data_IF_657245732342
#
_entry.id   IF_657245732342
#
_cell.length_a   1.000
_cell.length_b   1.000
_cell.length_c   1.000
_cell.angle_alpha   90.00
_cell.angle_beta   90.00
_cell.angle_gamma   90.00
#
_symmetry.space_group_name_H-M   'P 1'
#
loop_
_entity.id
_entity.type
_entity.pdbx_description
1 polymer ?
#
# COMPACT_ATOMS: atom_id res chain seq x y z
N UNK A 1 6.73 -15.80 -8.11
CA UNK A 1 5.97 -16.55 -6.48
C UNK A 1 4.45 -17.11 -6.46
N UNK A 2 4.99 -18.71 -6.06
CA UNK A 2 3.82 -19.25 -6.32
C UNK A 2 3.13 -19.87 -4.36
N UNK A 3 2.06 -18.73 -4.15
CA UNK A 3 1.29 -19.61 -2.77
C UNK A 3 0.68 -20.72 -3.05
N UNK A 4 0.84 -21.44 -2.27
CA UNK A 4 0.39 -23.13 -2.22
C UNK A 4 -0.70 -22.56 -1.20
N UNK A 5 -1.95 -23.14 -1.51
CA UNK A 5 -3.08 -22.97 -0.32
C UNK A 5 -4.04 -24.51 -0.61
N UNK A 6 -3.84 -24.52 0.53
CA UNK A 6 -4.64 -25.63 0.76
C UNK A 6 -6.48 -25.02 0.69
N UNK A 7 -7.24 -26.58 1.09
CA UNK A 7 -8.74 -26.14 0.40
C UNK A 7 -8.89 -25.04 2.40
N UNK A 8 -8.27 -25.38 3.42
CA UNK A 8 -8.52 -24.34 4.11
C UNK A 8 -8.16 -23.13 3.82
N UNK A 9 -6.87 -22.83 3.42
CA UNK A 9 -6.56 -21.71 3.11
C UNK A 9 -7.35 -20.83 2.20
N UNK A 10 -8.18 -21.05 1.27
CA UNK A 10 -8.83 -20.89 -0.08
C UNK A 10 -10.04 -20.92 0.74
N UNK A 11 -10.54 -21.14 2.09
CA UNK A 11 -11.89 -20.42 2.62
C UNK A 11 -11.35 -19.38 3.56
N UNK A 12 -9.88 -19.26 3.58
CA UNK A 12 -9.70 -18.35 4.80
C UNK A 12 -9.32 -17.01 3.97
N UNK A 13 -9.75 -17.03 2.54
CA UNK A 13 -8.87 -15.94 1.76
C UNK A 13 -10.07 -14.77 1.68
N UNK A 14 -9.54 -13.08 2.18
CA UNK A 14 -10.04 -12.44 2.38
C UNK A 14 -9.83 -11.04 1.88
N UNK A 15 -9.87 -9.87 1.52
CA UNK A 15 -9.95 -8.70 1.72
C UNK A 15 -9.24 -7.86 2.93
N UNK A 16 -8.75 -6.93 2.74
CA UNK A 16 -7.99 -6.04 3.59
C UNK A 16 -7.68 -4.29 2.71
N UNK A 17 -7.65 -3.33 3.64
CA UNK A 17 -6.96 -2.71 3.47
C UNK A 17 -5.66 -2.42 4.38
N UNK A 18 -4.75 -1.80 3.86
CA UNK A 18 -3.22 -0.84 4.90
C UNK A 18 -2.82 0.12 4.62
N UNK A 19 -3.06 1.00 5.31
CA UNK A 19 -2.91 2.32 5.00
C UNK A 19 -1.28 2.71 5.15
N UNK A 20 -0.39 2.08 5.96
CA UNK A 20 1.13 1.99 5.98
C UNK A 20 1.73 0.94 4.58
N UNK A 21 0.94 0.33 3.92
CA UNK A 21 1.30 0.18 2.98
C UNK A 21 0.99 1.29 1.49
N UNK A 22 0.09 1.89 1.42
CA UNK A 22 -0.20 3.68 0.85
C UNK A 22 0.99 4.15 1.47
N UNK A 23 1.42 4.63 2.49
CA UNK A 23 2.32 5.60 2.85
C UNK A 23 3.87 5.13 2.04
N UNK A 24 3.68 3.58 2.23
CA UNK A 24 5.30 3.65 2.07
C UNK A 24 5.22 3.52 0.39
N UNK A 25 3.99 3.48 -0.13
CA UNK A 25 4.08 3.48 -1.91
C UNK A 25 4.11 5.15 -1.84
N UNK A 26 3.25 5.54 -1.51
CA UNK A 26 3.22 7.20 -1.11
C UNK A 26 4.73 7.67 -1.56
N UNK A 27 5.67 7.14 -0.51
CA UNK A 27 7.37 7.44 -0.39
C UNK A 27 8.05 7.43 -1.74
N UNK A 28 7.52 6.23 -2.06
CA UNK A 28 8.43 5.34 -3.75
C UNK A 28 7.37 6.34 -4.55
N UNK A 29 6.38 7.09 -4.96
CA UNK A 29 5.76 7.77 -5.94
C UNK A 29 6.70 8.99 -5.64
N UNK A 30 6.88 9.89 -4.57
CA UNK A 30 7.68 10.75 -4.24
C UNK A 30 9.13 10.72 -4.85
N UNK A 31 10.20 9.98 -4.24
CA UNK A 31 10.96 9.51 -4.96
C UNK A 31 11.50 9.64 -6.28
N UNK A 32 10.44 8.81 -7.66
CA UNK A 32 10.34 8.70 -8.47
C UNK A 32 9.16 8.98 -9.47
N UNK A 33 8.41 10.68 -9.45
CA UNK A 33 7.81 11.25 -10.20
C UNK A 33 7.36 10.79 -11.40
N UNK A 34 8.26 10.87 -12.09
CA UNK A 34 8.35 10.59 -13.53
C UNK A 34 7.47 9.33 -13.82
N UNK A 35 7.53 8.31 -13.29
CA UNK A 35 7.26 6.74 -13.05
C UNK A 35 5.89 6.93 -12.82
N UNK A 36 4.98 7.96 -12.90
CA UNK A 36 3.61 8.02 -11.72
C UNK A 36 2.42 8.63 -12.37
N UNK A 37 2.07 8.55 -13.57
CA UNK A 37 1.41 9.57 -14.73
C UNK A 37 -0.18 9.83 -13.74
N UNK A 38 -0.63 8.52 -12.73
CA UNK A 38 -1.85 8.40 -12.97
C UNK A 38 -2.02 9.51 -11.22
N UNK A 39 -0.91 9.78 -11.24
CA UNK A 39 -0.82 10.41 -9.47
C UNK A 39 0.12 11.71 -9.46
N UNK A 40 0.49 12.25 -10.63
CA UNK A 40 0.53 13.58 -10.76
C UNK A 40 -0.07 14.58 -10.28
N UNK A 41 -1.01 14.04 -10.12
CA UNK A 41 -2.13 15.49 -9.92
C UNK A 41 -1.66 15.59 -7.92
N UNK A 42 -1.68 14.38 -7.49
CA UNK A 42 -1.84 14.62 -6.18
C UNK A 42 0.01 14.99 -5.65
N UNK A 43 1.03 14.00 -6.66
CA UNK A 43 2.12 14.63 -6.52
C UNK A 43 2.23 16.14 -6.43
N UNK A 44 1.75 16.19 -6.89
CA UNK A 44 1.79 18.31 -7.26
C UNK A 44 1.65 18.82 -5.96
N UNK A 45 0.17 18.22 -5.50
CA UNK A 45 0.15 19.20 -4.20
C UNK A 45 0.69 18.59 -2.83
N UNK A 46 1.22 17.45 -2.70
CA UNK A 46 1.44 16.30 -1.67
C UNK A 46 3.09 17.46 -1.59
N UNK A 47 4.01 17.72 -2.59
CA UNK A 47 5.15 17.84 -2.47
C UNK A 47 5.45 19.14 -1.59
N UNK A 48 5.07 20.10 -2.13
CA UNK A 48 4.77 21.39 -1.34
C UNK A 48 5.08 21.62 0.42
N UNK A 49 3.60 20.71 1.06
CA UNK A 49 3.41 20.13 2.34
C UNK A 49 3.97 19.13 3.00
N UNK A 50 5.23 18.55 2.37
CA UNK A 50 6.03 17.29 3.02
C UNK A 50 7.03 18.04 4.23
N UNK A 51 6.74 17.33 5.46
CA UNK A 51 8.08 17.82 6.14
C UNK A 51 9.54 17.21 5.54
N UNK A 52 10.41 17.83 5.09
CA UNK A 52 11.84 17.35 4.50
C UNK A 52 12.28 16.23 5.70
N UNK A 53 12.38 16.57 7.01
CA UNK A 53 13.02 15.79 7.55
C UNK A 53 12.60 14.25 7.82
N UNK A 54 11.55 14.16 8.29
CA UNK A 54 9.93 13.55 8.45
C UNK A 54 10.40 12.49 7.02
N UNK A 55 10.01 13.15 5.95
CA UNK A 55 10.79 12.25 4.31
C UNK A 55 11.78 11.89 4.16
N UNK A 56 12.76 12.33 4.36
CA UNK A 56 14.32 12.23 4.22
C UNK A 56 14.56 10.62 5.10
N UNK A 57 13.62 11.02 6.20
CA UNK A 57 14.21 9.39 7.38
C UNK A 57 13.14 8.45 6.55
N UNK A 58 12.01 8.37 6.21
CA UNK A 58 11.01 7.63 5.86
C UNK A 58 11.83 6.92 4.10
N UNK A 59 12.35 8.01 3.61
CA UNK A 59 12.72 7.56 2.26
C UNK A 59 13.62 6.91 2.44
N UNK A 60 14.73 6.74 3.35
CA UNK A 60 15.92 6.35 3.82
C UNK A 60 15.58 5.00 3.57
N UNK A 61 14.70 4.40 4.71
CA UNK A 61 14.21 3.27 5.34
C UNK A 61 13.70 2.49 4.33
N UNK A 62 12.41 2.96 3.37
CA UNK A 62 11.42 2.30 2.55
C UNK A 62 12.27 2.06 1.12
N UNK A 63 12.93 3.22 0.88
CA UNK A 63 14.07 3.19 -0.53
C UNK A 63 12.51 3.47 -1.46
N UNK A 64 13.26 3.67 -3.06
CA UNK A 64 12.86 3.73 -3.86
C UNK A 64 12.04 2.19 -4.57
N UNK A 65 12.48 1.61 -4.34
CA UNK A 65 12.02 0.25 -5.42
C UNK A 65 12.59 -0.89 -4.00
N UNK A 66 11.95 -2.40 -4.07
CA UNK A 66 12.51 -3.32 -3.68
C UNK A 66 12.08 -4.38 -2.44
N UNK A 67 12.74 -4.58 -1.76
CA UNK A 67 12.18 -4.95 -0.29
C UNK A 67 11.90 -3.65 0.68
N UNK A 68 10.35 -4.27 0.81
CA UNK A 68 9.62 -3.10 2.15
C UNK A 68 9.80 -3.67 3.00
N UNK A 69 10.03 -3.10 4.52
CA UNK A 69 10.43 -3.38 5.91
C UNK A 69 8.96 -3.87 6.10
N UNK A 70 8.78 -5.04 6.65
CA UNK A 70 7.64 -5.35 7.15
C UNK A 70 7.17 -4.36 8.53
N UNK A 71 7.93 -4.09 8.99
CA UNK A 71 7.04 -3.47 10.45
C UNK A 71 6.49 -2.46 10.19
N UNK A 72 6.61 -1.76 8.94
CA UNK A 72 6.20 -0.59 8.52
C UNK A 72 4.49 -1.06 7.91
N UNK A 73 4.31 -2.31 8.03
CA UNK A 73 2.72 -2.48 7.74
C UNK A 73 1.81 -3.45 9.01
N UNK A 74 1.04 -3.62 9.12
CA UNK A 74 0.51 -4.31 10.03
C UNK A 74 -0.31 -5.28 9.12
N UNK A 75 -0.48 -6.90 9.70
CA UNK A 75 -1.91 -7.36 8.64
C UNK A 75 -3.07 -6.72 8.38
N UNK A 76 -3.00 -6.47 7.12
CA UNK A 76 -4.15 -5.75 6.97
C UNK A 76 -5.43 -6.61 7.38
N UNK A 77 -6.81 -5.70 7.32
CA UNK A 77 -7.93 -6.04 7.86
C UNK A 77 -8.51 -4.68 6.77
N UNK A 78 -10.07 -5.04 7.05
CA UNK A 78 -10.94 -4.58 6.21
C UNK A 78 -11.23 -3.43 7.34
N UNK A 79 -11.10 -2.76 8.54
CA UNK A 79 -11.82 -1.91 9.14
C UNK A 79 -10.32 -1.51 10.34
N UNK A 80 -8.88 -1.62 9.07
CA UNK A 80 -7.57 -0.80 9.63
C UNK A 80 -7.50 0.31 9.02
N UNK A 81 -7.69 1.03 10.31
CA UNK A 81 -7.41 2.94 10.52
C UNK A 81 -6.24 3.32 10.35
N UNK A 82 -5.86 4.13 9.65
CA UNK A 82 -4.63 4.81 9.99
C UNK A 82 -3.83 5.06 11.27
N UNK A 83 -4.34 5.37 11.80
CA UNK A 83 -3.76 5.43 13.71
C UNK A 83 -3.69 4.36 14.15
N UNK A 84 -4.36 3.27 13.63
CA UNK A 84 -4.05 1.84 14.39
C UNK A 84 -3.04 1.35 13.27
N UNK A 85 -2.88 1.32 12.60
CA UNK A 85 -1.57 0.98 11.91
C UNK A 85 -0.32 1.51 12.57
N UNK A 86 -0.47 3.60 12.43
CA UNK A 86 0.53 4.07 13.28
C UNK A 86 1.13 3.24 14.70
N UNK A 87 0.00 3.45 15.14
CA UNK A 87 0.58 2.81 17.13
C UNK A 87 0.53 1.62 16.92
N UNK A 88 0.59 0.34 15.82
CA UNK A 88 1.45 -0.85 15.68
C UNK A 88 2.64 -0.17 15.34
N UNK A 89 3.07 0.17 14.75
CA UNK A 89 4.02 0.29 14.01
C UNK A 89 5.02 1.36 15.78
N UNK A 90 4.81 1.70 16.57
CA UNK A 90 5.04 2.40 17.26
C UNK A 90 5.57 1.24 18.51
N UNK A 91 4.44 -0.25 18.22
CA UNK A 91 4.41 -1.12 19.29
C UNK A 91 5.48 -2.62 18.51
N UNK A 92 5.96 -2.06 17.52
CA UNK A 92 6.64 -2.75 16.67
C UNK A 92 7.70 -3.78 16.96
N UNK A 93 7.90 -5.09 17.30
CA UNK A 93 8.82 -5.71 17.73
C UNK A 93 10.01 -5.48 17.52
N UNK A 94 10.95 -5.70 18.15
CA UNK A 94 12.50 -4.70 17.87
C UNK A 94 13.02 -5.82 17.18
N UNK A 95 13.27 -6.88 17.89
CA UNK A 95 13.74 -8.23 16.88
C UNK A 95 13.29 -8.11 15.12
N UNK A 96 12.15 -8.25 14.75
CA UNK A 96 11.58 -7.96 13.63
C UNK A 96 12.05 -6.76 12.32
N UNK A 97 12.21 -5.54 13.65
CA UNK A 97 12.81 -4.56 12.82
C UNK A 97 14.22 -4.30 12.85
N UNK A 98 15.13 -5.44 13.24
CA UNK A 98 16.59 -5.33 13.29
C UNK A 98 16.73 -6.31 12.10
N UNK A 99 16.12 -7.68 11.63
CA UNK A 99 15.86 -8.63 10.69
C UNK A 99 15.30 -7.70 9.46
N UNK A 100 14.68 -6.67 9.33
CA UNK A 100 14.10 -6.02 8.21
C UNK A 100 15.25 -4.90 7.96
N UNK A 101 15.57 -4.16 9.27
CA UNK A 101 16.92 -2.87 8.80
C UNK A 101 18.14 -4.07 8.24
N UNK A 102 17.97 -5.21 8.61
CA UNK A 102 19.63 -5.87 8.28
C UNK A 102 19.20 -6.14 6.62
N UNK A 103 17.88 -7.09 6.37
CA UNK A 103 17.74 -6.64 4.67
C UNK A 103 17.91 -5.52 3.95
N UNK A 104 17.82 -4.26 4.40
CA UNK A 104 17.69 -2.80 4.30
C UNK A 104 19.15 -2.61 3.99
N UNK A 105 20.19 -2.96 4.76
CA UNK A 105 21.39 -2.36 5.05
C UNK A 105 22.38 -3.51 3.58
N UNK A 106 21.84 -5.02 3.25
CA UNK A 106 22.40 -5.53 2.36
C UNK A 106 22.47 -5.40 1.28
N UNK A 107 20.79 -4.55 1.25
CA UNK A 107 20.86 -4.18 -0.35
C UNK A 107 20.67 -2.38 -0.14
N UNK A 108 21.64 -1.73 0.07
CA UNK A 108 22.03 -0.47 0.29
C UNK A 108 23.48 -0.14 0.33
N UNK A 109 24.05 1.16 -0.34
CA UNK A 109 25.15 1.31 -0.18
C UNK A 109 25.66 2.86 0.13
N UNK A 110 26.92 3.21 0.75
CA UNK A 110 27.36 4.43 0.67
C UNK A 110 26.33 5.33 2.09
N UNK A 111 26.24 6.64 1.68
CA UNK A 111 25.32 7.20 3.12
C UNK A 111 23.77 6.56 3.41
N UNK A 112 23.10 6.34 2.90
CA UNK A 112 22.07 5.31 2.98
C UNK A 112 22.46 4.35 3.75
N UNK A 113 22.93 2.99 3.36
CA UNK A 113 23.93 1.98 4.26
C UNK A 113 24.67 2.54 5.78
N UNK A 114 25.03 3.57 5.85
CA UNK A 114 25.63 4.01 7.11
C UNK A 114 24.27 4.88 8.26
N UNK A 115 23.45 5.40 7.59
CA UNK A 115 22.08 5.47 8.22
C UNK A 115 21.43 4.05 9.05
N UNK A 116 20.99 3.49 7.63
CA UNK A 116 20.42 2.22 8.30
C UNK A 116 21.09 1.19 9.56
N UNK A 117 22.40 0.82 9.47
CA UNK A 117 23.47 0.68 10.36
C UNK A 117 23.25 1.24 11.81
N UNK A 118 23.28 2.96 11.76
CA UNK A 118 22.77 3.50 13.29
C UNK A 118 21.37 3.50 13.26
N UNK A 119 20.36 2.88 12.64
CA UNK A 119 19.52 2.53 13.28
C UNK A 119 19.12 1.52 13.83
N UNK A 120 20.17 0.44 13.39
CA UNK A 120 19.91 -0.98 14.14
C UNK A 120 20.76 -0.74 15.18
N UNK A 121 21.92 -0.07 15.30
CA UNK A 121 22.54 -0.30 16.31
C UNK A 121 21.64 0.17 17.78
N UNK A 122 20.80 1.11 17.24
CA UNK A 122 19.61 2.12 17.88
C UNK A 122 18.20 1.82 17.41
N UNK A 123 17.93 0.58 17.51
CA UNK A 123 16.18 0.29 17.05
C UNK A 123 15.33 1.08 17.77
N UNK A 124 14.89 1.18 19.22
CA UNK A 124 14.13 1.41 19.85
C UNK A 124 14.01 3.28 19.17
N UNK A 125 15.41 3.85 19.84
CA UNK A 125 15.05 5.10 19.03
C UNK A 125 14.51 5.35 17.50
N UNK A 126 14.97 4.43 16.70
CA UNK A 126 14.89 4.72 15.53
C UNK A 126 13.26 4.63 15.12
N UNK A 127 12.34 3.24 15.75
CA UNK A 127 11.37 3.12 16.11
C UNK A 127 10.49 4.39 15.86
N UNK A 128 10.69 4.97 17.42
CA UNK A 128 9.71 5.99 17.91
C UNK A 128 10.45 7.92 16.69
N UNK A 129 11.09 7.49 16.03
CA UNK A 129 11.32 8.58 15.17
C UNK A 129 11.01 8.03 13.85
N UNK A 130 11.02 6.91 13.56
CA UNK A 130 10.03 6.50 12.14
C UNK A 130 8.29 6.83 12.71
N UNK A 131 8.07 6.16 13.66
CA UNK A 131 6.23 6.47 13.83
C UNK A 131 6.14 8.16 13.81
N UNK A 132 7.09 9.31 14.56
CA UNK A 132 6.75 10.18 14.58
C UNK A 132 6.86 10.81 12.93
N UNK A 133 8.01 10.06 12.40
CA UNK A 133 7.78 10.37 10.67
C UNK A 133 6.78 10.15 10.07
N UNK A 134 6.06 8.70 10.03
CA UNK A 134 4.97 8.49 9.56
C UNK A 134 3.71 9.39 9.75
N UNK A 135 3.75 9.41 11.06
CA UNK A 135 2.48 10.34 11.12
C UNK A 135 2.50 12.31 10.22
N UNK A 136 3.78 12.37 10.11
CA UNK A 136 3.99 13.84 9.71
C UNK A 136 3.53 13.44 8.23
N UNK A 137 4.31 12.51 7.78
CA UNK A 137 4.27 12.29 6.15
C UNK A 137 2.91 11.79 5.56
N UNK A 138 2.27 11.41 6.34
CA UNK A 138 0.80 10.92 6.68
C UNK A 138 -0.24 11.70 6.76
N UNK A 139 0.06 13.25 8.02
CA UNK A 139 -0.87 14.33 7.26
C UNK A 139 -1.15 15.00 6.46
N UNK A 140 0.46 15.10 5.95
CA UNK A 140 0.60 15.94 5.09
C UNK A 140 0.24 15.55 3.18
N UNK A 141 0.62 14.33 3.60
CA UNK A 141 0.78 13.99 1.92
C UNK A 141 -0.59 12.80 1.47
N UNK A 142 -1.30 12.17 2.59
CA UNK A 142 -2.51 11.12 2.43
C UNK A 142 -3.99 11.36 3.67
N UNK A 143 -3.68 12.46 4.61
CA UNK A 143 -5.02 12.28 4.97
C UNK A 143 -5.51 13.12 4.56
N UNK A 144 -5.30 14.32 3.40
CA UNK A 144 -6.38 15.20 2.80
C UNK A 144 -6.93 14.65 1.45
N UNK A 145 -6.74 13.26 1.16
CA UNK A 145 -6.96 12.45 0.24
C UNK A 145 -7.15 10.98 0.44
N UNK A 146 -7.28 10.63 1.85
CA UNK A 146 -7.73 9.52 2.33
C UNK A 146 -8.69 9.11 2.00
N UNK A 147 -9.72 9.61 2.64
CA UNK A 147 -11.01 9.43 1.62
C UNK A 147 -11.82 9.18 0.74
N UNK A 148 -11.37 9.53 -0.14
CA UNK A 148 -11.37 9.51 -1.60
C UNK A 148 -9.91 8.04 -1.88
N UNK A 149 -8.99 8.19 -1.59
CA UNK A 149 -8.20 6.74 -1.77
C UNK A 149 -8.85 5.68 -1.16
N UNK A 150 -9.56 5.96 -0.05
CA UNK A 150 -10.08 4.35 0.61
C UNK A 150 -11.64 4.08 -0.26
N UNK A 151 -12.43 5.10 -0.64
CA UNK A 151 -13.65 4.77 -1.52
C UNK A 151 -13.33 4.25 -2.87
N UNK A 152 -12.27 4.63 -3.20
CA UNK A 152 -10.99 3.41 -4.58
C UNK A 152 -11.02 2.10 -3.84
N UNK A 153 -10.48 2.26 -3.01
CA UNK A 153 -9.77 0.77 -2.45
C UNK A 153 -11.41 -0.01 -2.03
N UNK A 154 -12.42 0.27 -1.30
CA UNK A 154 -13.71 0.02 -0.50
C UNK A 154 -14.39 -0.86 -2.19
N UNK A 155 -14.38 0.49 -3.51
CA UNK A 155 -14.88 0.24 -4.43
C UNK A 155 -14.74 -1.24 -5.40
N UNK A 156 -13.14 -1.20 -5.53
CA UNK A 156 -11.93 -2.43 -6.08
C UNK A 156 -12.67 -3.62 -4.89
N UNK A 157 -12.87 -3.67 -3.77
CA UNK A 157 -13.02 -4.66 -2.69
C UNK A 157 -14.60 -5.04 -3.07
N UNK A 158 -15.45 -4.20 -3.21
CA UNK A 158 -16.78 -4.56 -3.61
C UNK A 158 -17.38 -5.10 -5.28
N UNK A 159 -16.37 -4.55 -6.48
CA UNK A 159 -16.11 -5.53 -7.24
C UNK A 159 -15.73 -6.67 -7.62
N UNK A 160 -14.97 -7.42 -6.91
CA UNK A 160 -14.23 -8.36 -6.39
C UNK A 160 -15.04 -9.06 -5.92
N UNK A 161 -15.60 -8.51 -4.61
CA UNK A 161 -16.63 -9.80 -3.42
C UNK A 161 -17.95 -10.02 -4.59
N UNK A 162 -18.35 -9.25 -5.84
CA UNK A 162 -19.07 -9.80 -6.46
C UNK A 162 -18.71 -10.75 -7.70
N UNK A 163 -17.48 -10.44 -8.15
CA UNK A 163 -16.97 -11.79 -8.68
C UNK A 163 -16.84 -12.78 -8.15
N UNK A 164 -16.35 -12.83 -7.19
CA UNK A 164 -16.15 -14.00 -6.35
C UNK A 164 -17.57 -14.46 -6.20
N UNK A 165 -18.76 -13.87 -5.79
CA UNK A 165 -20.12 -14.56 -6.21
C UNK A 165 -20.72 -14.74 -7.14
N UNK A 166 -20.40 -14.31 -8.01
CA UNK A 166 -20.99 -15.01 -9.61
C UNK A 166 -20.26 -15.50 -10.46
N UNK A 167 -19.04 -15.27 -10.24
CA UNK A 167 -17.90 -16.13 -11.15
C UNK A 167 -17.17 -17.56 -10.48
N UNK A 168 -16.69 -16.69 -9.36
CA UNK A 168 -16.05 -17.61 -8.31
C UNK A 168 -14.80 -17.20 -7.92
N UNK A 169 -13.75 -17.58 -7.21
CA UNK A 169 -12.41 -17.26 -6.87
C UNK A 169 -11.63 -16.77 -7.77
N UNK A 170 -11.15 -18.31 -8.39
CA UNK A 170 -10.19 -18.10 -9.46
C UNK A 170 -10.80 -17.32 -10.59
N UNK A 171 -11.85 -17.16 -11.12
CA UNK A 171 -12.72 -15.83 -12.30
C UNK A 171 -11.73 -14.31 -11.50
N UNK A 172 -12.41 -14.11 -10.38
CA UNK A 172 -11.93 -13.26 -9.63
C UNK A 172 -10.09 -12.81 -9.52
N UNK A 173 -9.69 -13.77 -9.58
CA UNK A 173 -8.29 -13.90 -8.95
C UNK A 173 -7.51 -13.61 -10.73
N UNK A 174 -8.08 -13.99 -11.33
CA UNK A 174 -7.78 -14.01 -12.70
C UNK A 174 -7.77 -12.44 -12.84
N UNK A 175 -8.59 -11.33 -12.77
CA UNK A 175 -8.70 -9.91 -12.80
C UNK A 175 -8.09 -8.63 -12.15
N UNK A 176 -7.57 -9.18 -10.52
CA UNK A 176 -6.63 -8.83 -9.72
C UNK A 176 -5.51 -8.17 -10.54
N UNK A 177 -4.46 -8.84 -11.81
CA UNK A 177 -3.74 -8.10 -12.54
C UNK A 177 -3.28 -9.26 -13.48
N UNK A 178 -2.74 -8.68 -14.35
CA UNK A 178 -2.29 -9.52 -15.61
C UNK A 178 -1.02 -10.84 -15.43
N UNK A 179 -0.58 -10.45 -14.26
CA UNK A 179 0.75 -11.29 -13.18
C UNK A 179 0.60 -12.53 -12.86
N UNK A 180 -1.49 -12.11 -12.13
CA UNK A 180 -2.05 -13.10 -10.97
C UNK A 180 -2.68 -14.73 -11.90
N UNK A 181 -2.69 -15.31 -11.48
CA UNK A 181 -3.12 -16.41 -12.31
C UNK A 181 -3.50 -17.71 -11.36
N UNK A 182 -4.45 -18.38 -11.13
CA UNK A 182 -5.21 -18.86 -10.53
C UNK A 182 -4.73 -20.90 -10.46
N UNK A 183 -4.03 -21.79 -10.05
CA UNK A 183 -4.49 -23.03 -10.90
C UNK A 183 -5.31 -23.64 -9.08
N UNK A 184 -5.60 -24.73 -9.84
CA UNK A 184 -6.04 -25.80 -8.73
C UNK A 184 -5.65 -25.84 -6.94
N UNK A 185 -4.69 -25.94 -7.19
CA UNK A 185 -4.10 -25.50 -5.08
C UNK A 185 -3.10 -24.48 -4.72
N UNK A 186 -3.19 -23.10 -6.48
CA UNK A 186 -2.05 -22.37 -5.97
C UNK A 186 -2.67 -20.86 -6.81
N UNK A 187 -2.44 -19.52 -5.80
CA UNK A 187 -2.25 -18.55 -6.50
C UNK A 187 -0.98 -18.46 -7.01
N UNK A 188 -0.47 -18.01 -8.38
CA UNK A 188 0.72 -17.91 -8.87
C UNK A 188 0.59 -15.97 -8.92
N UNK A 189 1.69 -15.44 -8.93
CA UNK A 189 2.06 -14.24 -9.00
C UNK A 189 3.26 -14.25 -9.45
N UNK A 190 3.40 -13.91 -10.47
CA UNK A 190 4.65 -13.24 -11.69
C UNK A 190 5.33 -12.18 -10.72
N UNK A 191 5.99 -12.57 -10.25
CA UNK A 191 7.07 -10.91 -9.73
C UNK A 191 8.35 -10.60 -10.64
N UNK A 192 8.93 -9.58 -10.57
CA UNK A 192 9.68 -8.97 -11.59
C UNK A 192 11.26 -9.50 -10.77
N UNK A 193 11.28 -9.56 -9.32
CA UNK A 193 12.57 -9.70 -9.02
C UNK A 193 12.84 -10.70 -8.28
N UNK A 194 11.53 -11.74 -8.04
CA UNK A 194 11.58 -12.93 -6.96
C UNK A 194 10.85 -13.98 -6.86
N UNK A 195 11.34 -15.56 -7.46
CA UNK A 195 10.82 -16.42 -7.05
C UNK A 195 10.67 -17.57 -6.15
N UNK A 196 9.56 -17.99 -5.37
CA UNK A 196 9.43 -18.78 -4.23
C UNK A 196 8.50 -19.18 -3.90
N UNK A 197 8.35 -20.52 -3.36
CA UNK A 197 7.09 -20.91 -3.63
C UNK A 197 6.85 -21.00 -1.96
N UNK A 198 5.70 -20.12 -1.61
CA UNK A 198 5.37 -19.84 -0.41
C UNK A 198 3.88 -20.76 0.28
N UNK A 199 3.92 -21.75 1.09
CA UNK A 199 3.08 -22.22 1.85
C UNK A 199 2.17 -21.19 2.98
N UNK A 200 0.56 -21.10 2.42
CA UNK A 200 0.11 -20.10 3.32
C UNK A 200 -0.10 -21.15 4.53
N UNK A 201 -0.14 -22.05 4.85
CA UNK A 201 -0.02 -23.03 6.33
C UNK A 201 -0.99 -23.20 7.01
N UNK A 202 -2.85 -22.86 6.26
CA UNK A 202 -3.91 -22.61 7.15
C UNK A 202 -4.09 -21.45 7.61
N UNK A 203 -2.92 -20.32 6.89
CA UNK A 203 -3.61 -18.95 7.15
C UNK A 203 -4.43 -18.21 6.50
N UNK A 204 -5.12 -18.96 4.88
CA UNK A 204 -5.56 -18.12 4.00
C UNK A 204 -4.65 -16.85 3.38
N UNK A 205 -4.90 -16.41 2.45
CA UNK A 205 -4.41 -15.25 1.69
C UNK A 205 -4.99 -14.04 1.72
N UNK A 206 -4.46 -12.69 2.22
CA UNK A 206 -5.17 -11.45 2.15
C UNK A 206 -4.86 -10.91 1.04
N UNK A 207 -6.09 -10.42 0.30
CA UNK A 207 -5.85 -9.27 -0.80
C UNK A 207 -5.87 -8.32 -0.86
N UNK A 208 -5.11 -7.15 -0.93
CA UNK A 208 -5.40 -6.02 -0.44
C UNK A 208 -5.03 -5.19 -1.75
N UNK A 209 -6.10 -4.52 -2.52
CA UNK A 209 -5.80 -3.34 -3.14
C UNK A 209 -5.13 -2.27 -2.99
N UNK A 210 -4.09 -1.78 -4.10
CA UNK A 210 -3.45 -0.54 -3.88
C UNK A 210 -3.58 0.57 -4.61
N UNK A 211 -3.69 2.17 -4.21
CA UNK A 211 -3.69 2.94 -5.44
C UNK A 211 -2.66 3.44 -5.41
N UNK A 212 -1.62 3.51 -4.40
CA UNK A 212 -0.20 4.26 -4.38
C UNK A 212 0.77 2.76 -5.36
N UNK A 213 0.24 2.04 -5.37
CA UNK A 213 1.25 0.91 -5.87
C UNK A 213 0.65 0.28 -7.24
N UNK A 214 1.02 1.59 -8.39
CA UNK A 214 0.26 1.19 -9.53
C UNK A 214 1.21 0.53 -10.50
N UNK A 215 2.52 0.10 -10.59
CA UNK A 215 3.14 -0.75 -11.22
C UNK A 215 2.89 -2.56 -11.61
N UNK A 216 2.45 -3.26 -10.59
CA UNK A 216 2.14 -4.07 -10.28
C UNK A 216 1.97 -4.81 -8.27
N UNK A 217 1.98 -6.15 -8.66
CA UNK A 217 1.75 -6.75 -7.39
C UNK A 217 3.03 -6.79 -6.55
N UNK A 218 2.51 -6.71 -5.40
CA UNK A 218 3.74 -7.17 -4.22
C UNK A 218 2.98 -8.18 -3.34
N UNK A 219 4.16 -8.66 -2.57
CA UNK A 219 3.96 -10.18 -2.03
C UNK A 219 4.77 -9.93 -0.16
N UNK A 220 3.47 -9.82 0.60
CA UNK A 220 4.12 -10.14 2.16
C UNK A 220 4.17 -11.53 2.36
N UNK A 221 5.61 -12.61 2.45
CA UNK A 221 5.30 -13.72 2.60
C UNK A 221 6.28 -14.36 4.45
N UNK A 222 6.74 -13.42 4.73
CA UNK A 222 7.98 -13.98 5.53
C UNK A 222 7.04 -13.99 6.64
N UNK A 223 7.39 -15.46 7.88
CA UNK A 223 6.79 -15.59 8.95
C UNK A 223 7.56 -15.14 10.08
N UNK A 224 6.49 -13.81 10.91
CA UNK A 224 5.00 -14.32 11.45
C UNK A 224 4.50 -13.30 10.22
N UNK A 225 4.15 -13.09 9.05
CA UNK A 225 3.35 -12.18 8.57
C UNK A 225 2.23 -12.79 7.80
N UNK A 226 1.27 -12.75 7.99
CA UNK A 226 -0.14 -13.14 7.33
C UNK A 226 0.25 -12.87 5.67
N UNK A 227 0.67 -13.94 4.52
CA UNK A 227 0.18 -14.19 3.50
C UNK A 227 -0.32 -13.18 2.78
N UNK A 228 0.09 -12.03 1.85
CA UNK A 228 -0.71 -10.99 1.39
C UNK A 228 -0.13 -11.04 0.22
N UNK A 229 -1.24 -10.42 -0.65
CA UNK A 229 -0.89 -9.67 -1.89
C UNK A 229 -1.72 -8.71 -2.27
N UNK A 230 -0.58 -7.66 -1.97
CA UNK A 230 -0.77 -6.25 -2.99
C UNK A 230 -1.05 -6.32 -4.34
N UNK A 231 -2.10 -5.59 -4.82
CA UNK A 231 -2.63 -5.45 -6.26
C UNK A 231 -2.98 -4.09 -6.45
N UNK A 232 -2.99 -3.67 -8.01
CA UNK A 232 -3.17 -2.04 -8.26
C UNK A 232 -4.99 -2.38 -8.36
N UNK A 233 -5.53 -1.61 -7.28
CA UNK A 233 -6.98 -0.70 -7.41
C UNK A 233 -7.17 -0.82 -9.06
N UNK A 234 -8.47 -1.33 -9.20
CA UNK A 234 -9.18 -0.63 -10.45
C UNK A 234 -9.36 0.74 -10.51
N UNK A 235 -10.14 1.79 -11.72
CA UNK A 235 -10.70 2.52 -11.25
C UNK A 235 -9.63 4.00 -10.81
N UNK A 236 -8.33 3.51 -10.75
CA UNK A 236 -7.40 4.59 -10.40
C UNK A 236 -7.51 5.79 -11.57
N UNK A 237 -7.81 6.71 -11.69
CA UNK A 237 -8.13 7.87 -12.88
C UNK A 237 -6.55 8.85 -12.23
N UNK A 238 -6.51 10.04 -13.45
CA UNK A 238 -5.18 11.04 -13.36
C UNK A 238 -6.13 12.02 -12.42
N UNK A 239 -7.38 11.90 -12.30
CA UNK A 239 -8.21 12.78 -11.29
C UNK A 239 -8.69 12.01 -9.87
N UNK A 240 -7.96 11.23 -9.47
CA UNK A 240 -8.31 9.94 -8.73
C UNK A 240 -8.04 10.93 -7.02
N UNK A 241 -7.36 11.96 -6.99
CA UNK A 241 -7.20 12.75 -5.69
C UNK A 241 -7.99 13.76 -5.43
N UNK A 242 -9.06 14.60 -6.80
CA UNK A 242 -10.14 15.08 -6.17
C UNK A 242 -11.03 15.12 -5.79
N UNK A 243 -11.40 15.99 -4.78
CA UNK A 243 -12.67 16.08 -3.99
C UNK A 243 -13.69 16.54 -5.51
N UNK A 244 -14.63 15.71 -5.27
CA UNK A 244 -15.87 15.94 -6.64
C UNK A 244 -16.70 16.93 -5.75
N UNK A 245 -16.71 17.23 -4.31
CA UNK A 245 -16.70 18.46 -3.59
C UNK A 245 -16.45 19.58 -4.45
N UNK A 246 -15.53 19.51 -4.39
CA UNK A 246 -14.23 21.07 -4.68
C UNK A 246 -14.72 21.13 -5.99
N UNK A 247 -15.05 20.00 -6.71
CA UNK A 247 -15.69 20.60 -8.82
C UNK A 247 -16.69 20.83 -8.61
N UNK A 248 -17.86 20.44 -7.61
CA UNK A 248 -19.51 20.95 -7.38
C UNK A 248 -19.09 22.55 -7.12
N UNK A 249 -18.83 22.66 -6.13
CA UNK A 249 -18.07 23.69 -5.74
C UNK A 249 -17.44 25.19 -6.66
N UNK A 250 -16.69 24.86 -7.61
CA UNK A 250 -15.90 25.52 -8.37
C UNK A 250 -16.89 25.76 -9.64
N UNK A 251 -17.82 24.64 -9.84
CA UNK A 251 -18.96 24.89 -11.22
C UNK A 251 -19.56 25.54 -10.82
N UNK A 252 -20.35 25.64 -9.53
CA UNK A 252 -21.30 26.56 -9.37
C UNK A 252 -21.23 27.70 -8.48
N UNK A 253 -19.73 28.22 -8.83
CA UNK A 253 -19.34 29.73 -8.66
C UNK A 253 -19.04 30.02 -10.11
N UNK A 254 -18.88 29.24 -11.32
CA UNK A 254 -18.35 29.81 -12.66
C UNK A 254 -19.92 29.87 -13.30
N UNK A 255 -20.54 28.86 -13.09
CA UNK A 255 -21.93 28.89 -13.35
C UNK A 255 -23.69 29.12 -13.23
N UNK A 256 -23.20 29.34 -11.86
CA UNK A 256 -23.82 29.53 -10.49
C UNK A 256 -24.40 27.88 -10.31
N UNK A 257 -25.20 27.57 -9.00
CA UNK A 257 -25.06 26.23 -8.62
C UNK A 257 -26.78 25.23 -9.29
N UNK A 258 -27.42 26.27 -10.21
CA UNK A 258 -28.59 25.42 -10.97
C UNK A 258 -28.05 24.54 -11.96
N UNK A 259 -26.74 25.76 -12.97
CA UNK A 259 -26.52 24.80 -13.79
C UNK A 259 -24.86 24.02 -13.28
N UNK A 260 -24.60 24.21 -12.56
CA UNK A 260 -23.16 22.98 -11.81
C UNK A 260 -24.50 21.84 -11.43
N UNK A 261 -25.07 21.30 -10.86
CA UNK A 261 -25.98 20.52 -10.64
C UNK A 261 -26.55 19.97 -12.28
N UNK A 262 -27.15 20.43 -12.97
CA UNK A 262 -26.95 19.80 -14.32
C UNK A 262 -25.65 19.16 -14.88
N UNK A 263 -24.77 19.68 -14.84
CA UNK A 263 -24.02 19.38 -15.29
C UNK A 263 -22.74 17.98 -14.56
N UNK A 264 -23.51 17.81 -13.17
CA UNK A 264 -23.18 16.79 -12.88
C UNK A 264 -23.96 15.59 -12.42
N UNK A 265 -25.34 15.73 -13.27
CA UNK A 265 -25.93 14.40 -13.31
C UNK A 265 -25.53 13.56 -14.50
#
# INVERSE_FOLDING_TARGET
MDFRLSAGDIQAVRFGVSPGHELAHAVRLLLRPEQHPLQWGWLRDARDRLPRDAFALLSTVIGDDGYLPDFLTTTPRWDLTPEAEAAALGKAAIAGMRIDLDKMILRSTGQRQQRLRAMRAEPAVARARIADAWEQVWDCALAPVWRQLERILRADIAVRSRAVATDGLAAMAAELHSKVSWSDSAVRVELRKHREQVDCRGSGLVLVPSVMSSWGCMVLTEPPAQPTLFYPARGVTAEWARDPASTADALAALLGPARAAILLT
#
